data_IF_801450181794
#
_entry.id   IF_801450181794
#
_cell.length_a   1.000
_cell.length_b   1.000
_cell.length_c   1.000
_cell.angle_alpha   90.00
_cell.angle_beta   90.00
_cell.angle_gamma   90.00
#
_symmetry.space_group_name_H-M   'P 1'
#
loop_
_entity.id
_entity.type
_entity.pdbx_description
1 polymer ?
#
# COMPACT_ATOMS: atom_id res chain seq x y z
N UNK A 1 0.53 -34.25 -49.55
CA UNK A 1 -0.49 -33.78 -48.24
C UNK A 1 0.50 -32.75 -47.55
N UNK A 2 0.62 -31.58 -47.50
CA UNK A 2 1.28 -30.55 -46.53
C UNK A 2 0.18 -29.05 -46.48
N UNK A 3 -0.57 -29.40 -47.05
CA UNK A 3 -2.11 -28.17 -46.93
C UNK A 3 -2.81 -28.31 -45.62
N UNK A 4 -3.21 -29.67 -45.30
CA UNK A 4 -4.13 -29.68 -44.04
C UNK A 4 -3.45 -29.33 -42.59
N UNK A 5 -2.34 -29.30 -42.36
CA UNK A 5 -2.19 -28.56 -41.27
C UNK A 5 -1.76 -27.71 -40.98
N UNK A 6 -1.00 -26.55 -42.00
CA UNK A 6 -1.19 -24.90 -41.48
C UNK A 6 -2.73 -24.17 -41.52
N UNK A 7 -3.40 -25.78 -41.99
CA UNK A 7 -4.91 -24.40 -41.57
C UNK A 7 -5.64 -24.99 -40.50
N UNK A 8 -5.24 -26.26 -39.61
CA UNK A 8 -5.23 -26.40 -38.52
C UNK A 8 -4.76 -25.66 -37.15
N UNK A 9 -3.23 -25.58 -37.69
CA UNK A 9 -2.59 -24.39 -36.65
C UNK A 9 -3.24 -23.66 -36.77
N UNK A 10 -3.51 -23.31 -38.10
CA UNK A 10 -4.27 -21.41 -38.02
C UNK A 10 -5.38 -21.20 -37.38
N UNK A 11 -6.04 -22.67 -37.19
CA UNK A 11 -7.73 -22.32 -36.51
C UNK A 11 -7.36 -22.23 -34.85
N UNK A 12 -6.22 -22.98 -34.24
CA UNK A 12 -5.65 -23.39 -33.04
C UNK A 12 -5.30 -21.77 -32.16
N UNK A 13 -4.65 -21.32 -33.05
CA UNK A 13 -4.15 -20.17 -32.66
C UNK A 13 -4.75 -19.04 -32.74
N UNK A 14 -6.14 -18.70 -33.75
CA UNK A 14 -7.60 -17.94 -33.27
C UNK A 14 -8.48 -18.31 -32.45
N UNK A 15 -8.47 -19.33 -31.58
CA UNK A 15 -9.09 -20.29 -30.54
C UNK A 15 -7.94 -19.48 -29.04
N UNK A 16 -7.18 -19.67 -29.39
CA UNK A 16 -6.30 -19.24 -28.31
C UNK A 16 -6.40 -17.55 -28.12
N UNK A 17 -6.72 -16.97 -29.35
CA UNK A 17 -6.27 -15.25 -29.10
C UNK A 17 -7.98 -14.95 -28.50
N UNK A 18 -8.81 -15.67 -28.73
CA UNK A 18 -9.87 -15.23 -28.32
C UNK A 18 -10.26 -15.72 -27.02
N UNK A 19 -9.79 -17.00 -26.45
CA UNK A 19 -9.58 -17.31 -25.51
C UNK A 19 -8.81 -16.16 -24.54
N UNK A 20 -7.55 -15.91 -24.61
CA UNK A 20 -7.08 -14.99 -23.99
C UNK A 20 -7.39 -13.45 -24.02
N UNK A 21 -8.45 -13.04 -25.33
CA UNK A 21 -8.76 -11.46 -25.20
C UNK A 21 -10.58 -11.79 -24.32
N UNK A 22 -10.95 -12.83 -24.02
CA UNK A 22 -12.06 -12.93 -23.30
C UNK A 22 -11.88 -13.21 -21.56
N UNK A 23 -10.91 -13.35 -21.52
CA UNK A 23 -9.95 -13.19 -19.96
C UNK A 23 -9.70 -12.19 -19.83
N UNK A 24 -9.10 -11.25 -20.88
CA UNK A 24 -8.64 -9.57 -20.49
C UNK A 24 -9.74 -9.24 -20.44
N UNK A 25 -10.94 -9.40 -21.30
CA UNK A 25 -12.26 -8.16 -21.44
C UNK A 25 -12.97 -8.63 -19.60
N UNK A 26 -12.83 -10.10 -18.76
CA UNK A 26 -13.43 -9.98 -18.06
C UNK A 26 -12.63 -9.62 -16.49
N UNK A 27 -11.39 -9.38 -17.03
CA UNK A 27 -10.23 -8.92 -15.86
C UNK A 27 -10.22 -7.04 -15.97
N UNK A 28 -10.95 -6.93 -16.88
CA UNK A 28 -10.93 -5.14 -16.88
C UNK A 28 -12.03 -4.91 -16.53
N UNK A 29 -13.40 -5.36 -17.10
CA UNK A 29 -14.88 -5.42 -16.28
C UNK A 29 -15.67 -5.70 -15.36
N UNK A 30 -14.70 -6.81 -14.45
CA UNK A 30 -14.85 -7.44 -13.12
C UNK A 30 -14.65 -6.36 -12.00
N UNK A 31 -15.33 -6.31 -11.26
CA UNK A 31 -15.16 -5.38 -9.93
C UNK A 31 -12.98 -5.97 -9.29
N UNK A 32 -12.94 -4.45 -8.87
CA UNK A 32 -11.34 -4.64 -8.24
C UNK A 32 -11.57 -5.78 -7.41
N UNK A 33 -10.93 -7.09 -7.27
CA UNK A 33 -10.59 -7.39 -5.91
C UNK A 33 -11.83 -8.75 -5.67
N UNK A 34 -12.69 -8.86 -7.04
CA UNK A 34 -13.88 -9.95 -7.02
C UNK A 34 -12.84 -11.38 -7.24
N UNK A 35 -13.59 -12.43 -6.85
CA UNK A 35 -13.32 -13.73 -7.23
C UNK A 35 -13.47 -14.00 -8.72
N UNK A 36 -14.37 -13.56 -9.83
CA UNK A 36 -14.25 -13.67 -11.12
C UNK A 36 -12.92 -12.93 -11.40
N UNK A 37 -12.53 -11.83 -11.60
CA UNK A 37 -11.40 -11.09 -11.62
C UNK A 37 -10.18 -11.48 -11.01
N UNK A 38 -10.03 -12.08 -10.51
CA UNK A 38 -9.00 -13.30 -9.45
C UNK A 38 -8.71 -14.53 -10.98
N UNK A 39 -10.35 -15.09 -10.68
CA UNK A 39 -9.71 -16.45 -12.02
C UNK A 39 -9.59 -15.89 -13.37
N UNK A 40 -9.84 -14.76 -13.67
CA UNK A 40 -9.73 -15.29 -15.33
C UNK A 40 -8.29 -14.75 -14.94
N UNK A 41 -7.67 -13.64 -14.19
CA UNK A 41 -6.18 -13.25 -14.05
C UNK A 41 -5.04 -14.14 -13.83
N UNK A 42 -5.58 -15.29 -13.15
CA UNK A 42 -5.04 -16.09 -12.56
C UNK A 42 -4.66 -17.73 -13.95
N UNK A 43 -6.05 -17.67 -14.65
CA UNK A 43 -6.08 -18.10 -16.11
C UNK A 43 -4.91 -17.89 -17.03
N UNK A 44 -5.17 -16.36 -17.40
CA UNK A 44 -4.35 -15.56 -18.03
C UNK A 44 -2.52 -15.29 -17.84
N UNK A 45 -2.82 -15.26 -16.47
CA UNK A 45 -1.19 -15.52 -16.19
C UNK A 45 -0.29 -16.91 -16.18
N UNK A 46 -0.77 -18.05 -16.31
CA UNK A 46 -0.37 -18.99 -16.17
C UNK A 46 -0.60 -19.71 -17.72
N UNK A 47 -1.95 -19.14 -18.13
CA UNK A 47 -1.82 -19.33 -19.65
C UNK A 47 -1.27 -19.06 -21.04
N UNK A 48 -1.35 -18.05 -20.40
CA UNK A 48 -0.43 -17.04 -21.77
C UNK A 48 0.68 -17.13 -21.54
N UNK A 49 1.50 -16.59 -22.90
CA UNK A 49 2.99 -16.23 -22.68
C UNK A 49 3.40 -14.81 -22.09
N UNK A 50 4.65 -15.11 -21.60
CA UNK A 50 4.98 -13.16 -20.89
C UNK A 50 4.69 -12.07 -22.38
N UNK A 51 5.21 -12.60 -23.36
CA UNK A 51 4.94 -11.82 -24.54
C UNK A 51 3.46 -11.38 -25.03
N UNK A 52 2.55 -11.98 -24.94
CA UNK A 52 1.09 -12.45 -25.31
C UNK A 52 0.98 -10.99 -23.93
N UNK A 53 1.29 -11.61 -22.89
CA UNK A 53 1.05 -10.42 -21.44
C UNK A 53 1.62 -8.88 -21.57
N UNK A 54 2.46 -8.99 -22.06
CA UNK A 54 3.14 -7.45 -22.17
C UNK A 54 2.42 -6.62 -23.75
N UNK A 55 1.74 -7.58 -24.81
CA UNK A 55 1.49 -6.86 -25.84
C UNK A 55 -0.45 -6.75 -25.20
N UNK A 56 -0.82 -7.20 -24.16
CA UNK A 56 -2.20 -7.21 -23.61
C UNK A 56 -1.89 -5.63 -22.83
N UNK A 57 -0.70 -5.62 -22.44
CA UNK A 57 -0.10 -4.26 -21.46
C UNK A 57 -0.36 -3.00 -22.29
N UNK A 58 0.17 -2.79 -23.57
CA UNK A 58 0.82 -2.33 -24.21
C UNK A 58 -0.69 -2.15 -25.22
N UNK A 59 -1.23 -2.86 -25.25
CA UNK A 59 -3.16 -2.23 -25.91
C UNK A 59 -4.00 -1.72 -24.53
N UNK A 60 -3.46 -1.32 -23.45
CA UNK A 60 -4.38 -0.95 -22.33
C UNK A 60 -5.35 -1.86 -21.98
N UNK A 61 -5.33 -3.48 -22.06
CA UNK A 61 -6.34 -4.45 -22.02
C UNK A 61 -6.39 -4.73 -20.87
N UNK A 62 -4.95 -4.54 -19.86
CA UNK A 62 -4.60 -5.25 -18.81
C UNK A 62 -3.82 -4.72 -17.82
N UNK A 63 -3.92 -4.27 -16.85
CA UNK A 63 -2.86 -3.88 -15.38
C UNK A 63 -2.97 -4.54 -14.82
N UNK A 64 -1.27 -4.80 -14.85
CA UNK A 64 -0.96 -6.20 -13.93
C UNK A 64 0.51 -5.73 -13.42
N UNK A 65 0.56 -5.40 -12.04
CA UNK A 65 1.95 -5.22 -11.66
C UNK A 65 2.13 -5.94 -11.00
N UNK A 66 3.97 -6.18 -10.40
CA UNK A 66 4.72 -7.11 -9.84
C UNK A 66 3.94 -7.67 -8.80
N UNK A 67 3.49 -7.59 -8.51
CA UNK A 67 2.42 -8.28 -6.56
C UNK A 67 1.30 -8.75 -7.21
N UNK A 68 0.78 -8.22 -7.94
CA UNK A 68 -0.72 -8.80 -9.22
C UNK A 68 -0.48 -10.18 -9.73
N UNK A 69 0.68 -10.10 -9.58
CA UNK A 69 1.44 -11.27 -10.74
C UNK A 69 1.58 -12.50 -10.26
N UNK A 70 2.13 -12.55 -9.01
CA UNK A 70 2.54 -13.28 -8.00
C UNK A 70 1.52 -13.76 -7.50
N UNK A 71 0.38 -12.78 -7.10
CA UNK A 71 -1.01 -13.35 -6.17
C UNK A 71 -1.81 -13.84 -7.20
N UNK A 72 -1.69 -13.75 -8.90
CA UNK A 72 -2.18 -14.23 -9.36
C UNK A 72 -2.07 -16.07 -10.01
N UNK A 73 -0.61 -16.16 -8.93
CA UNK A 73 -0.28 -17.51 -9.19
C UNK A 73 -0.06 -18.43 -8.02
N UNK A 74 -0.41 -17.72 -6.81
CA UNK A 74 -0.85 -18.16 -5.90
C UNK A 74 -2.73 -18.58 -5.84
N UNK A 75 -3.39 -17.62 -6.46
CA UNK A 75 -4.65 -18.13 -6.83
C UNK A 75 -5.26 -19.13 -7.92
N UNK A 76 -3.64 -19.22 -8.61
CA UNK A 76 -3.93 -20.57 -9.82
C UNK A 76 -3.76 -21.96 -9.10
N UNK A 77 -2.84 -21.85 -8.28
CA UNK A 77 -2.44 -23.13 -7.44
C UNK A 77 -3.60 -23.27 -6.82
N UNK A 78 -4.42 -22.51 -5.89
CA UNK A 78 -5.88 -22.86 -4.92
C UNK A 78 -6.95 -23.28 -6.27
N UNK A 79 -6.65 -23.05 -7.26
CA UNK A 79 -8.10 -23.33 -7.69
C UNK A 79 -7.47 -24.58 -9.11
N UNK A 80 -6.32 -25.09 -9.33
CA UNK A 80 -5.82 -26.19 -9.54
C UNK A 80 -5.66 -27.27 -8.47
N UNK A 81 -5.64 -27.12 -7.25
CA UNK A 81 -5.84 -27.91 -6.28
C UNK A 81 -7.17 -27.99 -5.90
N UNK A 82 -8.41 -27.45 -6.70
CA UNK A 82 -9.76 -27.62 -6.52
C UNK A 82 -10.11 -26.55 -5.47
N UNK A 83 -9.20 -25.96 -5.01
CA UNK A 83 -10.32 -25.52 -3.99
C UNK A 83 -10.94 -23.61 -4.11
N UNK A 84 -11.46 -23.46 -3.31
CA UNK A 84 -12.40 -21.97 -3.78
C UNK A 84 -11.90 -21.07 -3.16
N UNK A 85 -11.51 -19.74 -4.28
CA UNK A 85 -11.33 -18.65 -3.52
C UNK A 85 -12.12 -17.76 -2.87
N UNK A 86 -11.90 -17.67 -1.91
CA UNK A 86 -13.14 -16.77 -0.92
C UNK A 86 -13.04 -15.40 -1.45
N UNK A 87 -13.92 -14.39 -1.34
CA UNK A 87 -13.84 -12.72 -1.51
C UNK A 87 -12.67 -12.17 -0.66
N UNK A 88 -11.98 -11.61 -0.92
CA UNK A 88 -11.34 -10.71 0.19
C UNK A 88 -12.18 -9.93 0.99
N UNK A 89 -12.76 -10.23 2.20
CA UNK A 89 -13.24 -8.77 2.87
C UNK A 89 -12.56 -7.91 3.54
N UNK A 90 -12.15 -7.16 2.54
CA UNK A 90 -11.65 -5.68 3.06
C UNK A 90 -12.71 -5.07 4.22
N UNK A 91 -12.38 -5.59 5.35
CA UNK A 91 -12.87 -4.46 6.73
C UNK A 91 -11.94 -3.35 6.88
N UNK A 92 -12.52 -2.17 7.06
CA UNK A 92 -12.21 -0.69 7.35
C UNK A 92 -12.52 -0.58 8.73
N UNK A 93 -11.74 -1.42 9.72
CA UNK A 93 -11.98 -1.50 10.93
C UNK A 93 -11.51 0.42 11.39
N UNK A 94 -12.75 0.56 12.52
CA UNK A 94 -12.62 1.75 13.43
C UNK A 94 -11.21 1.55 13.91
N UNK A 95 -10.04 2.85 13.31
CA UNK A 95 -9.13 3.25 14.36
C UNK A 95 -9.24 2.73 15.86
N UNK A 96 -7.90 1.78 16.28
CA UNK A 96 -7.78 1.71 17.52
C UNK A 96 -7.46 3.33 18.33
N UNK A 97 -8.31 4.00 18.86
CA UNK A 97 -8.57 4.90 19.69
C UNK A 97 -7.05 5.17 20.97
N UNK A 98 -7.52 4.44 21.15
CA UNK A 98 -6.14 3.92 23.14
C UNK A 98 -4.97 4.24 22.08
N UNK A 99 -4.73 3.11 21.22
CA UNK A 99 -3.28 3.22 20.34
C UNK A 99 -3.01 4.53 19.92
N UNK A 100 -3.65 4.69 19.03
CA UNK A 100 -3.11 6.30 18.77
C UNK A 100 -2.46 7.30 19.53
N UNK A 101 -3.55 7.25 21.04
CA UNK A 101 -3.93 8.51 22.05
C UNK A 101 -2.27 8.41 22.80
N UNK A 102 -1.79 7.00 22.95
CA UNK A 102 -0.67 6.27 23.56
C UNK A 102 0.16 6.24 22.41
N UNK A 103 0.32 6.64 21.30
CA UNK A 103 1.35 7.25 19.86
C UNK A 103 1.37 8.70 20.21
N UNK A 104 0.36 9.47 20.19
CA UNK A 104 0.65 10.91 20.09
C UNK A 104 1.06 11.50 21.23
N UNK A 105 0.85 10.59 22.62
CA UNK A 105 1.56 11.17 23.96
C UNK A 105 3.00 10.72 23.95
N UNK A 106 3.10 9.09 23.30
CA UNK A 106 4.74 9.32 23.15
C UNK A 106 5.24 9.86 22.25
N UNK A 107 5.07 9.97 21.15
CA UNK A 107 6.13 10.99 20.41
C UNK A 107 5.70 12.94 20.99
N UNK A 108 5.04 13.11 21.27
CA UNK A 108 5.06 14.72 22.34
C UNK A 108 5.97 14.70 23.39
N UNK A 109 6.33 13.47 23.89
CA UNK A 109 6.59 13.07 25.26
C UNK A 109 8.37 14.53 25.10
N UNK A 110 8.68 14.76 26.28
CA UNK A 110 9.69 16.09 26.14
C UNK A 110 11.36 15.28 26.25
N UNK A 111 10.96 13.71 26.02
CA UNK A 111 12.06 13.34 25.65
C UNK A 111 12.34 13.21 24.00
N UNK A 112 11.73 13.66 23.60
CA UNK A 112 11.60 13.15 21.46
C UNK A 112 11.21 14.21 21.49
N UNK A 113 10.88 15.28 21.63
CA UNK A 113 10.10 16.60 21.61
C UNK A 113 10.59 17.93 22.14
N UNK A 114 11.05 18.55 21.34
CA UNK A 114 11.59 20.48 21.79
C UNK A 114 10.82 21.47 21.19
N UNK A 115 10.16 22.21 21.55
CA UNK A 115 9.25 23.42 21.43
C UNK A 115 9.67 24.41 21.28
N UNK A 116 9.75 25.09 19.67
CA UNK A 116 10.14 25.74 19.48
C UNK A 116 9.78 27.53 20.03
N UNK A 117 10.68 28.39 20.54
CA UNK A 117 9.89 29.81 21.40
C UNK A 117 9.65 30.44 20.15
N UNK A 118 9.56 30.35 18.68
CA UNK A 118 9.71 31.19 18.12
C UNK A 118 8.75 30.51 16.87
N UNK A 119 7.77 30.82 15.85
CA UNK A 119 6.80 30.46 15.29
C UNK A 119 5.65 29.26 15.39
N UNK A 120 4.53 29.54 14.48
CA UNK A 120 3.50 28.72 14.73
C UNK A 120 3.10 28.15 13.58
N UNK A 121 2.55 26.92 13.92
CA UNK A 121 1.81 26.10 12.37
C UNK A 121 0.25 25.96 12.79
N UNK A 122 -0.43 26.57 11.77
CA UNK A 122 -1.47 26.18 11.43
C UNK A 122 -2.23 25.03 11.36
N UNK A 123 -3.02 24.46 11.47
CA UNK A 123 -3.43 23.18 11.84
C UNK A 123 -5.40 23.32 11.51
N UNK A 124 -4.96 22.69 10.42
CA UNK A 124 -7.56 22.44 10.38
C UNK A 124 -7.87 21.37 10.64
N UNK A 125 -8.96 21.79 11.89
CA UNK A 125 -9.09 20.48 12.34
C UNK A 125 -10.43 20.00 11.85
N UNK A 126 -11.13 20.52 10.71
CA UNK A 126 -12.12 20.66 10.03
C UNK A 126 -13.07 21.51 10.39
N UNK A 127 -14.47 21.21 9.32
CA UNK A 127 -15.34 22.79 9.56
C UNK A 127 -15.13 23.51 9.49
N UNK A 128 -13.78 24.35 9.23
CA UNK A 128 -13.32 25.85 8.88
C UNK A 128 -12.55 26.32 9.95
N UNK A 129 -12.64 25.55 11.09
CA UNK A 129 -11.63 25.54 12.61
C UNK A 129 -10.04 24.98 12.52
N UNK A 130 -9.19 26.41 12.35
CA UNK A 130 -7.87 26.40 12.23
C UNK A 130 -7.59 26.73 13.71
N UNK A 131 -6.56 25.90 14.36
CA UNK A 131 -5.46 25.98 15.41
C UNK A 131 -4.10 26.58 15.62
N UNK A 132 -3.88 27.45 15.64
CA UNK A 132 -2.02 27.55 15.60
C UNK A 132 -1.46 27.11 17.01
N UNK A 133 -0.64 26.13 16.51
CA UNK A 133 0.19 25.16 17.79
C UNK A 133 1.39 25.55 17.42
N UNK A 134 1.91 25.89 18.41
CA UNK A 134 3.87 26.06 18.66
C UNK A 134 4.74 24.82 17.92
N UNK A 135 5.31 25.47 17.07
CA UNK A 135 6.28 24.74 16.10
C UNK A 135 7.74 23.58 17.19
N UNK A 136 7.15 22.32 17.05
CA UNK A 136 7.25 21.29 17.95
C UNK A 136 8.16 20.65 17.07
N UNK A 137 9.77 20.68 16.96
CA UNK A 137 11.20 19.99 16.88
C UNK A 137 11.18 18.80 17.22
N UNK A 138 11.61 17.53 16.28
CA UNK A 138 12.54 16.95 16.46
C UNK A 138 13.57 16.67 17.31
N UNK A 139 14.08 15.92 18.40
CA UNK A 139 15.56 15.50 18.88
C UNK A 139 15.92 14.46 18.08
N UNK A 140 15.46 13.76 18.11
CA UNK A 140 15.86 12.26 17.67
C UNK A 140 15.01 11.81 15.89
N UNK A 141 16.04 11.48 15.16
CA UNK A 141 15.60 10.59 13.99
C UNK A 141 14.24 9.82 14.13
N UNK A 142 13.00 9.89 13.25
CA UNK A 142 11.84 9.03 13.38
C UNK A 142 11.96 7.29 13.69
N UNK A 143 13.30 6.84 12.97
CA UNK A 143 13.74 5.46 13.31
C UNK A 143 14.22 4.99 14.99
N UNK A 144 15.02 5.69 15.35
CA UNK A 144 15.22 6.04 16.94
C UNK A 144 14.21 6.26 17.23
N UNK A 145 13.12 7.10 17.20
CA UNK A 145 12.07 7.59 18.15
C UNK A 145 10.71 6.39 17.84
N UNK A 146 10.40 5.87 16.56
CA UNK A 146 9.84 4.37 16.84
C UNK A 146 10.37 3.16 17.21
N UNK A 147 12.00 2.66 17.47
CA UNK A 147 12.36 2.03 18.28
C UNK A 147 12.09 2.23 19.59
N UNK A 148 11.99 3.12 19.91
CA UNK A 148 11.69 3.47 21.70
C UNK A 148 10.45 3.21 21.87
N UNK A 149 9.53 3.46 20.86
CA UNK A 149 7.70 3.37 20.61
C UNK A 149 7.64 1.40 20.79
N UNK A 150 8.48 1.01 20.17
CA UNK A 150 8.49 -0.97 20.25
C UNK A 150 8.56 -1.42 21.47
N UNK A 151 9.71 -0.51 22.08
CA UNK A 151 10.01 -0.97 23.83
C UNK A 151 9.08 -0.49 24.57
N UNK A 152 8.93 0.49 24.85
CA UNK A 152 7.71 1.17 25.48
C UNK A 152 6.24 0.42 25.42
N UNK A 153 5.69 -0.20 23.71
CA UNK A 153 5.00 -0.70 23.86
C UNK A 153 4.90 -2.16 23.35
N UNK A 154 5.17 -3.37 23.82
CA UNK A 154 5.54 -4.87 23.11
C UNK A 154 4.46 -5.03 23.03
N UNK A 155 3.53 -4.89 23.21
CA UNK A 155 1.54 -5.27 22.63
C UNK A 155 1.59 -4.66 21.62
N UNK A 156 1.76 -5.72 20.02
CA UNK A 156 0.99 -5.80 19.29
C UNK A 156 0.03 -4.82 18.49
N UNK A 157 -1.40 -5.57 19.58
CA UNK A 157 -2.54 -4.75 19.24
C UNK A 157 -2.71 -3.46 20.09
N UNK A 158 -1.77 -2.70 20.73
CA UNK A 158 -1.79 -1.24 21.38
C UNK A 158 -1.13 -0.54 19.88
N UNK A 159 -0.38 -1.06 19.36
CA UNK A 159 0.62 -0.06 18.85
C UNK A 159 0.14 0.32 17.31
N UNK A 160 0.22 1.57 16.94
CA UNK A 160 0.39 1.55 15.43
C UNK A 160 1.24 0.93 14.27
N UNK A 161 0.85 0.67 13.22
CA UNK A 161 1.59 0.69 12.12
C UNK A 161 2.85 1.39 12.00
N UNK A 162 4.08 1.17 11.60
CA UNK A 162 5.74 1.97 11.46
C UNK A 162 4.97 3.08 10.23
N UNK A 163 4.07 2.83 9.44
CA UNK A 163 3.62 3.83 8.50
C UNK A 163 2.71 4.68 9.44
N UNK A 164 1.78 4.34 9.67
CA UNK A 164 0.99 5.04 10.54
C UNK A 164 1.53 6.22 11.82
N UNK A 165 2.54 5.45 12.30
CA UNK A 165 3.30 5.95 13.32
C UNK A 165 4.53 7.45 12.52
N UNK A 166 4.88 6.85 11.15
CA UNK A 166 5.49 8.47 10.68
C UNK A 166 4.92 8.87 10.00
N UNK A 167 3.48 8.75 9.71
CA UNK A 167 2.65 9.70 9.25
C UNK A 167 2.61 10.47 9.63
N UNK A 168 1.74 10.23 11.24
CA UNK A 168 1.67 10.72 12.61
C UNK A 168 2.80 11.90 13.24
N UNK A 169 4.29 11.12 13.67
CA UNK A 169 5.32 11.96 13.63
C UNK A 169 5.14 13.62 12.56
N UNK A 170 5.64 12.95 11.49
CA UNK A 170 5.19 14.41 10.44
C UNK A 170 4.36 15.40 10.34
N UNK A 171 3.23 14.64 10.79
CA UNK A 171 1.87 15.55 10.74
C UNK A 171 2.59 16.43 12.62
N UNK A 172 2.66 15.88 13.28
CA UNK A 172 2.77 16.52 14.66
C UNK A 172 3.94 17.15 15.08
N UNK A 173 5.12 17.10 14.64
CA UNK A 173 6.55 17.83 14.67
C UNK A 173 7.13 17.72 12.93
N UNK A 174 7.86 18.76 13.34
CA UNK A 174 8.79 19.39 12.03
C UNK A 174 9.90 18.65 12.21
N UNK A 175 10.51 18.50 10.53
CA UNK A 175 12.01 18.03 10.56
C UNK A 175 13.66 18.64 10.71
N UNK A 176 12.86 19.64 11.51
CA UNK A 176 14.45 20.96 11.41
C UNK A 176 15.42 20.21 12.51
N UNK A 177 15.94 19.14 12.85
CA UNK A 177 16.71 18.98 13.24
C UNK A 177 17.84 20.30 13.25
N UNK A 178 17.96 20.93 12.23
CA UNK A 178 19.42 21.59 12.06
C UNK A 178 18.87 23.12 12.38
N UNK A 179 17.94 23.42 12.45
CA UNK A 179 17.35 24.57 13.18
C UNK A 179 17.62 24.48 15.08
N UNK A 180 17.12 23.54 15.21
CA UNK A 180 17.51 23.19 17.00
C UNK A 180 19.03 23.42 17.13
N UNK A 181 19.84 22.71 16.37
CA UNK A 181 21.43 23.43 16.45
C UNK A 181 21.51 24.93 16.66
N UNK A 182 20.66 25.37 15.78
CA UNK A 182 21.47 26.50 15.28
C UNK A 182 20.85 27.93 16.48
N UNK A 183 20.06 27.10 17.23
CA UNK A 183 19.61 28.24 18.14
C UNK A 183 20.14 28.11 19.66
N UNK A 184 20.89 26.87 19.63
CA UNK A 184 21.91 26.61 20.66
C UNK A 184 23.20 27.89 20.70
N UNK A 185 23.50 28.06 20.10
CA UNK A 185 24.36 28.71 19.95
C UNK A 185 24.29 30.89 20.39
N UNK A 186 23.00 31.01 20.73
CA UNK A 186 22.82 32.39 20.94
C UNK A 186 22.38 32.18 22.18
N UNK A 187 22.45 31.14 23.22
CA UNK A 187 22.10 30.69 24.98
C UNK A 187 23.04 30.38 25.49
N UNK A 188 24.39 30.40 24.48
CA UNK A 188 25.80 30.25 25.43
C UNK A 188 26.48 31.79 25.84
#
# INVERSE_FOLDING_TARGET
RGILKSDSISKVERERDRLVDTCAKVVMTAKRGSVERRVARSILCKGATGTTISNLKLQNKLTLGGCAKLDAYADWDHLAAGEKLNKVIVRRVKFNEEALVNSVKFVLSGKYVSTMSWGVREVSLGGGEVVNLPIIARRRTLKDIYDAYLCAFPDKTKRVSRWSFYKMCKALTSGNQKLLTAVDYHLG
#
